data_IF_291233890326
#
_entry.id   IF_291233890326
#
_cell.length_a   1.000
_cell.length_b   1.000
_cell.length_c   1.000
_cell.angle_alpha   90.00
_cell.angle_beta   90.00
_cell.angle_gamma   90.00
#
_symmetry.space_group_name_H-M   'P 1'
#
loop_
_entity.id
_entity.type
_entity.pdbx_description
1 polymer ?
#
# COMPACT_ATOMS: atom_id res chain seq x y z
N UNK A 1 0.90 10.45 -18.45
CA UNK A 1 -0.15 10.18 -17.69
C UNK A 1 -0.41 11.31 -16.62
N UNK A 2 -0.03 12.03 -16.16
CA UNK A 2 -0.28 13.44 -15.84
C UNK A 2 -1.85 14.39 -16.47
N UNK A 3 -1.32 14.06 -17.54
CA UNK A 3 -2.95 14.93 -18.36
C UNK A 3 -3.70 14.32 -18.31
N UNK A 4 -3.43 12.97 -17.92
CA UNK A 4 -5.26 11.84 -18.22
C UNK A 4 -5.67 11.65 -16.32
N UNK A 5 -4.69 11.66 -15.67
CA UNK A 5 -5.32 12.19 -14.16
C UNK A 5 -5.81 13.22 -14.05
N UNK A 6 -5.14 14.41 -14.55
CA UNK A 6 -6.02 16.18 -14.74
C UNK A 6 -7.16 15.71 -14.90
N UNK A 7 -7.31 15.64 -16.36
CA UNK A 7 -8.44 15.18 -17.26
C UNK A 7 -9.50 14.55 -16.22
N UNK A 8 -9.35 13.19 -15.39
CA UNK A 8 -10.16 12.81 -14.82
C UNK A 8 -11.00 13.06 -13.38
N UNK A 9 -10.11 14.03 -13.40
CA UNK A 9 -10.61 14.72 -11.47
C UNK A 9 -11.29 15.80 -12.25
N UNK A 10 -11.42 16.71 -13.32
CA UNK A 10 -11.91 17.67 -13.86
C UNK A 10 -13.63 16.82 -14.25
N UNK A 11 -13.48 15.79 -14.98
CA UNK A 11 -14.76 15.14 -15.57
C UNK A 11 -15.65 14.42 -14.54
N UNK A 12 -14.56 13.77 -12.73
CA UNK A 12 -15.50 13.52 -12.23
C UNK A 12 -15.99 14.61 -11.47
N UNK A 13 -15.47 15.88 -11.36
CA UNK A 13 -16.40 16.70 -10.69
C UNK A 13 -17.61 17.47 -11.27
N UNK A 14 -18.00 16.47 -12.68
CA UNK A 14 -19.18 17.12 -13.25
C UNK A 14 -20.03 16.43 -13.59
N UNK A 15 -19.07 14.67 -13.47
CA UNK A 15 -19.81 13.39 -13.21
C UNK A 15 -19.47 12.56 -12.62
N UNK A 16 -20.46 12.89 -11.24
CA UNK A 16 -20.00 11.65 -9.72
C UNK A 16 -19.48 10.25 -10.48
N UNK A 17 -20.56 9.92 -10.46
CA UNK A 17 -20.74 8.48 -11.51
C UNK A 17 -18.92 7.93 -12.15
N UNK A 18 -18.05 8.53 -12.15
CA UNK A 18 -16.73 8.53 -12.71
C UNK A 18 -16.23 7.79 -11.79
N UNK A 19 -16.38 8.46 -10.12
CA UNK A 19 -15.46 8.11 -8.91
C UNK A 19 -16.24 6.58 -8.68
N UNK A 20 -17.48 6.39 -8.81
CA UNK A 20 -17.96 5.04 -8.88
C UNK A 20 -17.22 3.74 -9.48
N UNK A 21 -17.13 4.45 -10.75
CA UNK A 21 -15.95 3.28 -11.70
C UNK A 21 -14.96 3.13 -11.61
N UNK A 22 -14.14 4.65 -11.08
CA UNK A 22 -12.86 4.37 -10.35
C UNK A 22 -12.57 3.49 -9.13
N UNK A 23 -13.72 3.42 -8.21
CA UNK A 23 -13.74 2.32 -7.08
C UNK A 23 -13.81 1.13 -7.84
N UNK A 24 -14.66 1.14 -8.43
CA UNK A 24 -15.21 -0.15 -9.43
C UNK A 24 -13.73 -1.01 -9.82
N UNK A 25 -13.32 -0.23 -10.60
CA UNK A 25 -12.03 -1.24 -10.98
C UNK A 25 -10.54 -0.91 -10.26
N UNK A 26 -10.58 0.10 -9.07
CA UNK A 26 -9.76 -0.33 -7.96
C UNK A 26 -10.02 -2.07 -7.03
N UNK A 27 -11.16 -2.02 -7.05
CA UNK A 27 -11.42 -3.17 -6.38
C UNK A 27 -11.35 -4.86 -7.44
N UNK A 28 -11.37 -4.25 -8.35
CA UNK A 28 -11.20 -5.26 -10.01
C UNK A 28 -9.69 -5.78 -9.42
N UNK A 29 -9.18 -5.06 -9.84
CA UNK A 29 -7.45 -4.75 -9.53
C UNK A 29 -6.81 -5.66 -8.15
N UNK A 30 -8.14 -5.79 -6.66
CA UNK A 30 -7.69 -6.18 -5.66
C UNK A 30 -8.15 -7.73 -5.90
N UNK A 31 -9.45 -7.63 -6.67
CA UNK A 31 -10.26 -9.22 -6.80
C UNK A 31 -8.97 -9.91 -8.02
N UNK A 32 -8.05 -8.98 -8.54
CA UNK A 32 -6.84 -10.14 -9.34
C UNK A 32 -7.66 -10.25 -10.40
N UNK A 33 -8.46 -9.48 -11.27
CA UNK A 33 -8.92 -9.19 -12.83
C UNK A 33 -7.66 -9.01 -13.78
N UNK A 34 -7.83 -9.99 -14.59
CA UNK A 34 -6.31 -10.10 -15.58
C UNK A 34 -6.33 -9.19 -16.37
N UNK A 35 -7.53 -8.01 -17.06
CA UNK A 35 -7.50 -7.33 -17.52
C UNK A 35 -6.87 -6.26 -16.91
N UNK A 36 -7.75 -5.30 -15.92
CA UNK A 36 -7.06 -4.56 -14.97
C UNK A 36 -5.41 -4.62 -14.20
N UNK A 37 -5.02 -5.67 -14.12
CA UNK A 37 -3.97 -6.04 -13.27
C UNK A 37 -2.92 -5.76 -14.75
N UNK A 38 -3.12 -6.13 -16.04
CA UNK A 38 -2.54 -5.81 -16.98
C UNK A 38 -2.46 -4.18 -17.56
N UNK A 39 -3.49 -3.77 -17.64
CA UNK A 39 -3.52 -2.13 -17.42
C UNK A 39 -2.26 -1.56 -16.51
N UNK A 40 -2.66 -2.04 -15.21
CA UNK A 40 -2.23 -1.41 -14.00
C UNK A 40 -0.73 -1.74 -14.35
N UNK A 41 -0.08 -3.03 -14.33
CA UNK A 41 1.34 -3.35 -14.77
C UNK A 41 1.78 -2.38 -15.84
N UNK A 42 0.89 -1.70 -16.94
CA UNK A 42 1.52 -1.45 -18.09
C UNK A 42 1.50 0.51 -17.89
N UNK A 43 1.12 0.64 -17.08
CA UNK A 43 1.14 2.57 -15.93
C UNK A 43 2.49 1.82 -15.21
N UNK A 44 2.43 1.11 -14.64
CA UNK A 44 3.87 1.14 -13.47
C UNK A 44 4.85 0.92 -14.39
N UNK A 45 4.77 0.38 -15.20
CA UNK A 45 6.22 0.26 -16.09
C UNK A 45 6.10 1.73 -17.06
N UNK A 46 5.58 1.79 -17.65
CA UNK A 46 5.50 3.62 -18.21
C UNK A 46 6.08 4.21 -17.32
N UNK A 47 5.90 4.49 -15.93
CA UNK A 47 6.37 5.51 -14.77
C UNK A 47 7.72 5.41 -14.74
N UNK A 48 7.78 3.54 -14.25
CA UNK A 48 9.05 3.21 -13.87
C UNK A 48 10.54 3.82 -14.85
N UNK A 49 9.91 3.52 -16.37
CA UNK A 49 10.50 3.93 -17.40
C UNK A 49 11.27 5.63 -17.32
N UNK A 50 10.15 6.29 -17.22
CA UNK A 50 10.36 7.99 -16.69
C UNK A 50 11.19 8.02 -15.50
N UNK A 51 10.71 7.53 -14.74
CA UNK A 51 11.84 7.41 -13.32
C UNK A 51 13.21 7.22 -13.54
N UNK A 52 13.20 6.30 -13.72
CA UNK A 52 14.87 5.29 -14.43
C UNK A 52 15.62 6.84 -15.16
N UNK A 53 15.02 7.22 -16.39
CA UNK A 53 15.49 8.36 -16.87
C UNK A 53 15.81 9.62 -16.15
N UNK A 54 15.01 9.80 -14.76
CA UNK A 54 15.73 10.80 -13.61
C UNK A 54 16.69 10.43 -12.97
N UNK A 55 16.34 9.25 -12.94
CA UNK A 55 17.79 8.45 -11.42
C UNK A 55 18.70 9.06 -12.20
N UNK A 56 19.06 8.36 -13.58
CA UNK A 56 20.08 8.78 -14.25
C UNK A 56 20.66 9.68 -14.07
N UNK A 57 19.61 10.98 -14.24
CA UNK A 57 20.53 12.21 -14.51
C UNK A 57 21.02 12.27 -13.10
N UNK A 58 21.02 12.11 -12.35
CA UNK A 58 21.24 12.21 -10.88
C UNK A 58 22.51 10.83 -10.48
N UNK A 59 22.56 10.31 -11.03
CA UNK A 59 23.57 8.98 -11.18
C UNK A 59 22.91 8.32 -9.74
N UNK A 60 21.38 8.01 -9.69
CA UNK A 60 20.81 7.20 -8.42
C UNK A 60 20.70 6.21 -9.44
N UNK A 61 20.99 4.85 -8.76
CA UNK A 61 20.69 3.77 -8.82
C UNK A 61 19.83 2.55 -7.85
N UNK A 62 18.61 1.91 -7.85
CA UNK A 62 18.13 1.10 -6.86
C UNK A 62 18.03 0.07 -7.36
N UNK A 63 18.24 -1.13 -6.25
CA UNK A 63 18.59 -2.65 -6.08
C UNK A 63 17.00 -2.91 -6.15
N UNK A 64 16.42 -2.10 -5.49
CA UNK A 64 14.45 -2.46 -5.20
C UNK A 64 13.41 -1.94 -6.09
N UNK A 65 12.35 -2.18 -6.43
CA UNK A 65 11.40 -1.14 -6.48
C UNK A 65 10.01 -1.70 -5.92
N UNK A 66 10.40 -2.65 -4.89
CA UNK A 66 9.36 -2.97 -3.91
C UNK A 66 8.70 -2.28 -3.50
N UNK A 67 7.44 -1.42 -4.45
CA UNK A 67 6.43 -0.47 -3.54
C UNK A 67 5.23 -0.84 -3.05
N UNK A 68 3.63 -0.55 -2.40
CA UNK A 68 2.84 -1.12 -1.34
C UNK A 68 2.71 -2.16 -2.09
N UNK A 69 2.21 -2.24 -3.38
CA UNK A 69 1.31 -3.28 -4.18
C UNK A 69 1.97 -4.70 -4.10
N UNK A 70 3.34 -4.79 -3.81
CA UNK A 70 4.06 -5.59 -3.20
C UNK A 70 4.13 -6.51 -1.80
N UNK A 71 3.60 -5.92 -1.16
CA UNK A 71 3.27 -6.61 0.04
C UNK A 71 1.86 -6.48 0.39
N UNK A 72 0.98 -6.61 -0.60
CA UNK A 72 -0.55 -6.82 -0.02
C UNK A 72 -0.79 -8.25 0.13
N UNK A 73 0.16 -9.27 -0.31
CA UNK A 73 -0.07 -10.58 -0.07
C UNK A 73 0.35 -10.85 1.06
N UNK A 74 1.49 -9.81 1.82
CA UNK A 74 2.20 -9.92 2.91
C UNK A 74 1.71 -9.26 4.39
N UNK A 75 0.75 -8.88 4.12
CA UNK A 75 0.04 -8.66 5.65
C UNK A 75 -0.21 -9.11 6.29
N UNK A 76 -0.97 -10.56 6.56
CA UNK A 76 -1.64 -11.75 7.22
C UNK A 76 -0.53 -11.77 8.08
N UNK A 77 1.09 -11.93 7.97
CA UNK A 77 1.83 -12.34 8.91
C UNK A 77 1.65 -11.57 9.64
N UNK A 78 1.68 -10.19 9.67
CA UNK A 78 1.91 -9.22 10.70
C UNK A 78 0.40 -9.55 11.88
N UNK A 79 -0.48 -9.21 11.13
CA UNK A 79 -1.69 -9.94 12.30
C UNK A 79 -1.97 -10.38 12.97
N UNK A 80 -1.36 -11.80 12.32
CA UNK A 80 -1.17 -12.73 12.87
C UNK A 80 -0.33 -12.68 14.16
N UNK A 81 0.81 -12.40 13.92
CA UNK A 81 2.01 -11.99 14.86
C UNK A 81 1.56 -11.53 15.77
N UNK A 82 0.38 -10.12 15.90
CA UNK A 82 0.27 -9.29 16.80
C UNK A 82 -1.37 -10.06 17.42
N UNK A 83 -1.87 -10.84 17.19
CA UNK A 83 -3.03 -11.57 17.71
C UNK A 83 -2.08 -13.12 18.60
N UNK A 84 -1.01 -13.57 18.32
CA UNK A 84 -0.78 -14.16 18.65
C UNK A 84 0.09 -14.05 19.91
N UNK A 85 0.70 -12.31 19.96
CA UNK A 85 1.37 -11.73 20.85
C UNK A 85 0.20 -11.28 21.92
N UNK A 86 -1.39 -11.34 21.85
CA UNK A 86 -1.93 -10.79 22.73
C UNK A 86 -2.10 -9.19 22.55
N UNK A 87 -1.79 -8.41 21.24
CA UNK A 87 -1.45 -7.13 21.41
C UNK A 87 -2.82 -6.25 20.71
N UNK A 88 -3.81 -7.19 19.81
CA UNK A 88 -4.83 -7.09 19.41
C UNK A 88 -6.02 -6.35 19.91
N UNK A 89 -6.72 -5.29 20.42
CA UNK A 89 -7.93 -4.91 20.84
C UNK A 89 -8.45 -4.46 19.85
N UNK A 90 -10.09 -5.49 20.18
CA UNK A 90 -11.51 -4.48 19.47
C UNK A 90 -11.67 -3.41 19.84
N UNK A 91 -11.45 -2.07 18.86
CA UNK A 91 -12.03 -0.88 19.20
C UNK A 91 -12.59 -0.35 17.72
N UNK A 92 -14.16 -0.54 17.68
CA UNK A 92 -15.45 0.35 17.47
C UNK A 92 -14.78 -0.63 15.72
N UNK A 93 -15.18 -1.47 16.19
CA UNK A 93 -14.68 -2.85 14.88
C UNK A 93 -13.81 -2.81 13.97
N UNK A 94 -12.65 -2.07 14.42
CA UNK A 94 -11.46 -2.55 14.43
C UNK A 94 -10.39 -3.03 15.16
N UNK A 95 -9.65 -3.87 14.71
CA UNK A 95 -8.42 -4.00 15.31
C UNK A 95 -7.08 -3.39 15.49
N UNK A 96 -6.80 -2.61 16.63
CA UNK A 96 -6.21 -2.25 17.46
C UNK A 96 -5.30 -2.34 18.22
N UNK A 97 -3.60 -1.45 18.05
CA UNK A 97 -2.89 -1.68 19.15
C UNK A 97 -2.96 -0.43 19.81
N UNK A 98 -2.83 -1.12 21.26
CA UNK A 98 -2.69 0.24 22.37
C UNK A 98 -1.55 0.85 22.20
N UNK A 99 -0.88 2.20 22.44
CA UNK A 99 0.18 2.47 22.56
C UNK A 99 0.22 3.99 23.78
N UNK A 100 -0.83 3.72 24.83
CA UNK A 100 -0.69 4.40 25.40
C UNK A 100 0.53 4.63 26.47
N UNK A 101 1.06 3.57 26.76
CA UNK A 101 2.21 3.81 27.44
C UNK A 101 3.48 4.37 26.77
N UNK A 102 3.26 4.71 25.39
CA UNK A 102 4.04 5.46 24.93
C UNK A 102 3.64 6.96 24.59
N UNK A 103 2.57 7.16 25.16
CA UNK A 103 1.50 8.22 24.78
C UNK A 103 1.50 9.04 23.84
N UNK A 104 0.53 7.51 22.49
CA UNK A 104 0.63 7.90 21.55
C UNK A 104 -0.79 7.08 21.62
N UNK A 105 -1.56 7.61 20.13
CA UNK A 105 -3.26 6.93 19.77
C UNK A 105 -2.77 5.35 19.70
N UNK A 106 -3.67 4.66 19.45
CA UNK A 106 -4.13 3.55 19.43
C UNK A 106 -3.65 3.78 17.61
N UNK A 107 -2.74 2.68 17.36
CA UNK A 107 -2.68 2.22 16.06
C UNK A 107 -3.67 1.26 15.48
N UNK A 108 -3.99 1.37 14.49
CA UNK A 108 -5.52 0.86 13.66
C UNK A 108 -4.88 -0.30 12.75
N UNK A 109 -5.03 -1.33 13.03
CA UNK A 109 -4.27 -2.88 12.27
C UNK A 109 -5.10 -3.34 11.04
N UNK A 110 -6.28 -3.82 11.44
CA UNK A 110 -7.39 -3.69 10.91
C UNK A 110 -8.75 -2.72 10.97
N UNK A 111 -9.31 -2.05 9.29
CA UNK A 111 -10.49 -1.81 9.90
C UNK A 111 -11.72 -2.48 9.84
N UNK A 112 -12.75 -2.41 9.93
CA UNK A 112 -13.95 -3.13 10.42
C UNK A 112 -14.41 -3.72 9.24
N UNK A 113 -14.31 -2.95 8.22
CA UNK A 113 -14.42 -4.25 6.82
C UNK A 113 -13.49 -5.03 6.11
N UNK A 114 -12.61 -4.70 7.01
CA UNK A 114 -11.62 -6.08 6.57
C UNK A 114 -10.52 -5.27 5.88
N UNK A 115 -10.18 -4.31 5.61
CA UNK A 115 -9.21 -3.64 4.87
C UNK A 115 -8.09 -3.08 5.87
N UNK A 116 -6.80 -3.69 5.27
CA UNK A 116 -5.74 -3.30 6.21
C UNK A 116 -5.08 -1.71 5.98
N UNK A 117 -4.73 -1.37 6.24
CA UNK A 117 -4.25 0.15 6.51
C UNK A 117 -2.74 0.21 6.17
N UNK A 118 -2.61 1.47 5.75
CA UNK A 118 -0.75 1.82 5.32
C UNK A 118 0.31 1.22 6.69
N UNK A 119 -0.30 1.43 8.08
CA UNK A 119 0.84 0.96 9.64
C UNK A 119 0.80 -1.00 9.22
N UNK A 120 0.07 -1.66 8.81
CA UNK A 120 -0.35 -3.01 8.35
C UNK A 120 0.94 -3.32 7.14
N UNK A 121 0.82 -2.46 6.35
CA UNK A 121 1.54 -2.28 5.10
C UNK A 121 2.99 -2.46 5.01
N UNK A 122 3.00 -0.97 6.13
CA UNK A 122 4.85 -0.50 6.75
C UNK A 122 5.20 -1.36 7.44
N UNK A 123 4.40 -2.84 8.36
CA UNK A 123 5.16 -3.67 9.31
C UNK A 123 5.25 -4.69 8.81
N UNK A 124 4.87 -4.88 7.58
CA UNK A 124 4.81 -6.08 6.48
C UNK A 124 6.19 -6.17 5.49
N UNK A 125 6.42 -4.34 5.26
CA UNK A 125 7.48 -3.95 4.28
C UNK A 125 8.63 -4.18 5.46
N UNK A 126 8.54 -3.87 6.57
CA UNK A 126 9.69 -3.78 7.81
C UNK A 126 10.54 -5.37 7.90
N UNK A 127 9.24 -6.00 8.00
CA UNK A 127 9.60 -7.51 8.21
C UNK A 127 10.12 -8.50 7.30
N UNK A 128 9.18 -7.97 6.13
CA UNK A 128 10.28 -8.65 4.78
C UNK A 128 11.52 -7.66 4.77
N UNK A 129 11.46 -6.59 4.80
CA UNK A 129 12.71 -6.54 4.31
C UNK A 129 13.61 -6.72 5.41
N UNK A 130 13.89 -6.69 6.40
CA UNK A 130 14.14 -7.48 7.48
C UNK A 130 14.41 -9.38 7.49
N UNK A 131 13.83 -9.81 7.26
CA UNK A 131 13.76 -11.30 6.52
C UNK A 131 14.56 -11.56 5.82
N UNK A 132 14.69 -10.34 4.21
CA UNK A 132 15.22 -10.76 2.80
C UNK A 132 16.41 -10.43 2.99
N UNK A 133 16.47 -9.26 3.77
CA UNK A 133 17.88 -8.45 3.40
C UNK A 133 18.79 -8.45 4.79
N UNK A 134 18.41 -9.31 6.07
CA UNK A 134 18.88 -9.19 7.54
C UNK A 134 20.00 -8.11 7.60
N UNK A 135 19.28 -6.87 7.43
CA UNK A 135 19.94 -5.78 7.47
C UNK A 135 20.55 -5.25 8.93
N UNK A 136 21.41 -4.84 9.50
CA UNK A 136 22.01 -4.47 10.72
C UNK A 136 21.29 -2.80 11.16
N UNK A 137 20.87 -2.03 10.32
CA UNK A 137 20.15 -0.87 10.03
C UNK A 137 19.12 -0.54 9.11
N UNK A 138 18.01 -0.05 8.85
CA UNK A 138 17.55 0.52 8.20
C UNK A 138 16.43 2.13 8.20
N UNK A 139 16.88 2.83 6.99
CA UNK A 139 16.74 3.89 7.05
C UNK A 139 15.82 4.35 6.47
N UNK A 140 14.52 5.05 7.15
CA UNK A 140 13.25 5.65 6.06
C UNK A 140 13.47 6.95 5.80
#
# INVERSE_FOLDING_TARGET
LLRIYVKFHDEAEKEPSLEDEGRAYFKALEDGDKEVEALWKRFRDLSLKEFERIYKIFNVKFDSYAGEAFYNDKMDVVVNELREKGLLVESNGAQVVMLDEYNMPPCIVLKGDGASIYATRDLAAAMYRKKNYDFHKCIY
#
